data_IF_825967244212
#
_entry.id   IF_825967244212
#
_cell.length_a   1.000
_cell.length_b   1.000
_cell.length_c   1.000
_cell.angle_alpha   90.00
_cell.angle_beta   90.00
_cell.angle_gamma   90.00
#
_symmetry.space_group_name_H-M   'P 1'
#
loop_
_entity.id
_entity.type
_entity.pdbx_description
1 polymer ?
#
# COMPACT_ATOMS: atom_id res chain seq x y z
N UNK A 1 2.91 -32.19 14.59
CA UNK A 1 3.08 -30.71 15.04
C UNK A 1 1.86 -29.84 13.59
N UNK A 2 0.75 -28.89 14.32
CA UNK A 2 0.45 -28.19 13.26
C UNK A 2 0.98 -27.24 12.62
N UNK A 3 0.85 -26.34 11.54
CA UNK A 3 1.54 -25.89 10.62
C UNK A 3 1.66 -24.52 11.10
N UNK A 4 0.71 -24.08 12.29
CA UNK A 4 0.84 -22.73 12.96
C UNK A 4 1.66 -23.05 14.02
N UNK A 5 1.92 -24.15 14.36
CA UNK A 5 3.41 -24.47 15.86
C UNK A 5 4.20 -24.16 15.13
N UNK A 6 4.47 -24.56 13.94
CA UNK A 6 5.51 -24.36 13.18
C UNK A 6 6.22 -23.13 12.84
N UNK A 7 5.11 -22.35 12.00
CA UNK A 7 5.29 -20.95 12.19
C UNK A 7 5.75 -20.20 12.97
N UNK A 8 4.57 -20.23 14.55
CA UNK A 8 5.30 -19.58 15.77
C UNK A 8 6.20 -19.74 15.55
N UNK A 9 6.88 -20.83 15.73
CA UNK A 9 8.73 -21.12 16.28
C UNK A 9 9.46 -20.37 15.28
N UNK A 10 9.71 -20.54 13.73
CA UNK A 10 10.30 -19.83 12.99
C UNK A 10 10.48 -18.46 13.45
N UNK A 11 8.85 -17.92 13.63
CA UNK A 11 8.66 -16.17 13.77
C UNK A 11 9.31 -15.87 15.05
N UNK A 12 9.57 -16.94 16.24
CA UNK A 12 10.24 -16.41 17.03
C UNK A 12 11.73 -16.49 17.40
N UNK A 13 12.30 -17.74 16.11
CA UNK A 13 13.49 -17.71 16.04
C UNK A 13 14.39 -16.26 15.20
N UNK A 14 13.68 -15.93 14.40
CA UNK A 14 13.48 -14.97 13.50
C UNK A 14 13.58 -13.25 14.26
N UNK A 15 12.94 -13.45 15.17
CA UNK A 15 12.65 -12.60 16.24
C UNK A 15 13.73 -12.37 17.77
N UNK A 16 14.44 -13.34 17.87
CA UNK A 16 15.41 -13.59 18.77
C UNK A 16 16.49 -12.91 17.89
N UNK A 17 16.74 -13.68 16.35
CA UNK A 17 18.04 -13.40 16.31
C UNK A 17 18.05 -11.63 15.88
N UNK A 18 17.11 -11.08 15.19
CA UNK A 18 16.66 -10.06 15.24
C UNK A 18 16.97 -8.86 16.21
N UNK A 19 16.51 -9.38 17.86
CA UNK A 19 17.11 -8.85 18.78
C UNK A 19 18.84 -9.04 19.10
N UNK A 20 18.84 -10.00 18.57
CA UNK A 20 20.52 -10.31 18.74
C UNK A 20 21.67 -9.21 17.91
N UNK A 21 21.13 -9.11 16.58
CA UNK A 21 21.96 -7.89 15.75
C UNK A 21 21.25 -6.52 16.53
N UNK A 22 19.95 -6.27 16.88
CA UNK A 22 20.17 -5.02 17.20
C UNK A 22 20.72 -4.58 18.61
N UNK A 23 21.16 -5.67 19.49
CA UNK A 23 21.47 -5.28 20.92
C UNK A 23 23.26 -5.02 20.52
N UNK A 24 23.52 -5.99 19.68
CA UNK A 24 24.96 -5.44 18.96
C UNK A 24 25.17 -4.23 18.43
N UNK A 25 24.32 -3.92 17.76
CA UNK A 25 24.29 -2.54 16.71
C UNK A 25 24.22 -1.33 18.56
N UNK A 26 23.71 -1.58 19.30
CA UNK A 26 23.53 -0.78 20.19
C UNK A 26 24.90 -0.69 21.01
N UNK A 27 25.75 -1.78 20.93
CA UNK A 27 26.65 -2.18 22.26
C UNK A 27 28.41 -1.92 21.21
N UNK A 28 28.13 -1.24 19.85
CA UNK A 28 29.00 -1.15 19.24
C UNK A 28 29.03 0.39 18.98
N UNK A 29 27.78 0.73 19.02
CA UNK A 29 27.67 2.22 18.44
C UNK A 29 27.98 2.98 17.52
N UNK A 30 27.37 3.89 16.90
CA UNK A 30 27.18 4.18 15.59
C UNK A 30 28.28 4.77 15.35
N UNK A 31 28.94 5.54 15.71
CA UNK A 31 30.26 6.22 15.71
C UNK A 31 31.55 5.23 14.96
N UNK A 32 31.59 4.56 15.67
CA UNK A 32 32.38 2.95 15.69
C UNK A 32 32.32 2.12 14.54
N UNK A 33 30.65 1.95 13.79
CA UNK A 33 29.70 1.62 12.89
C UNK A 33 30.15 1.89 11.73
N UNK A 34 30.33 3.34 11.72
CA UNK A 34 30.61 4.25 10.37
C UNK A 34 32.30 4.11 10.50
N UNK A 35 32.91 4.54 11.08
CA UNK A 35 34.39 4.48 11.06
C UNK A 35 35.23 3.37 10.83
N UNK A 36 33.94 1.98 11.07
CA UNK A 36 35.09 0.76 10.59
C UNK A 36 34.43 -0.10 9.71
N UNK A 37 34.58 -0.82 8.42
CA UNK A 37 34.26 -1.71 7.40
C UNK A 37 33.66 -2.96 8.09
N UNK A 38 34.94 -3.34 9.03
CA UNK A 38 34.21 -5.03 10.18
C UNK A 38 33.14 -4.62 10.49
N UNK A 39 33.07 -3.75 11.80
CA UNK A 39 31.73 -2.80 12.72
C UNK A 39 30.22 -3.26 11.49
N UNK A 40 30.73 -2.74 10.16
CA UNK A 40 29.29 -2.50 8.92
C UNK A 40 28.32 -3.45 8.72
N UNK A 41 29.33 -4.52 8.80
CA UNK A 41 28.61 -6.40 8.91
C UNK A 41 27.86 -6.59 9.74
N UNK A 42 27.39 -6.26 10.89
CA UNK A 42 26.58 -6.36 11.94
C UNK A 42 25.26 -5.14 11.62
N UNK A 43 25.27 -4.34 10.84
CA UNK A 43 24.59 -3.30 10.69
C UNK A 43 24.10 -3.86 9.11
N UNK A 44 25.07 -4.56 8.16
CA UNK A 44 23.98 -4.54 7.10
C UNK A 44 23.43 -6.06 7.13
N UNK A 45 24.18 -7.13 8.12
CA UNK A 45 23.25 -8.22 8.59
C UNK A 45 21.90 -8.23 8.68
N UNK A 46 21.98 -7.07 10.12
CA UNK A 46 20.58 -6.94 10.04
C UNK A 46 19.47 -6.09 9.28
N UNK A 47 19.97 -5.24 8.38
CA UNK A 47 18.86 -4.71 7.32
C UNK A 47 18.75 -5.77 6.48
N UNK A 48 19.19 -6.64 6.17
CA UNK A 48 19.30 -8.14 4.95
C UNK A 48 18.01 -8.98 5.82
N UNK A 49 18.27 -9.38 7.12
CA UNK A 49 17.42 -10.02 7.46
C UNK A 49 15.76 -9.07 7.63
N UNK A 50 15.82 -8.14 8.00
CA UNK A 50 14.11 -6.93 7.76
C UNK A 50 14.43 -7.06 6.08
N UNK A 51 14.96 -6.79 5.12
CA UNK A 51 14.47 -6.94 4.19
C UNK A 51 13.89 -8.47 3.48
N UNK A 52 14.46 -9.88 4.20
CA UNK A 52 13.96 -11.07 3.62
C UNK A 52 12.45 -11.16 4.41
N UNK A 53 12.59 -10.48 6.12
CA UNK A 53 11.22 -10.64 6.02
C UNK A 53 10.03 -9.43 5.72
N UNK A 54 10.21 -8.77 5.15
CA UNK A 54 9.66 -7.87 4.71
C UNK A 54 9.36 -8.40 3.35
N UNK A 55 9.77 -8.94 2.54
CA UNK A 55 9.62 -9.63 1.38
C UNK A 55 8.68 -11.02 1.55
N UNK A 56 9.11 -11.92 2.39
CA UNK A 56 7.98 -12.74 3.19
C UNK A 56 6.82 -12.45 3.57
N UNK A 57 6.71 -11.46 4.27
CA UNK A 57 5.36 -10.72 4.50
C UNK A 57 4.89 -9.84 3.68
N UNK A 58 5.18 -9.26 2.77
CA UNK A 58 4.51 -8.66 1.29
C UNK A 58 4.22 -9.98 0.43
N UNK A 59 4.87 -10.85 0.70
CA UNK A 59 4.55 -12.18 -0.87
C UNK A 59 2.88 -12.50 -0.03
N UNK A 60 3.45 -13.10 1.45
CA UNK A 60 2.53 -13.44 1.75
C UNK A 60 0.89 -12.76 2.01
N UNK A 61 1.09 -12.19 2.15
CA UNK A 61 -0.10 -10.61 2.20
C UNK A 61 -0.72 -10.69 0.50
N UNK A 62 -0.05 -10.82 -0.06
CA UNK A 62 -0.27 -10.30 -1.97
C UNK A 62 -0.79 -11.69 -2.35
N UNK A 63 -0.32 -12.95 -2.02
CA UNK A 63 -0.65 -14.05 -2.80
C UNK A 63 -1.62 -14.67 -2.09
N UNK A 64 -1.76 -14.77 -0.84
CA UNK A 64 -2.92 -15.12 0.08
C UNK A 64 -4.34 -14.23 -0.25
N UNK A 65 -3.61 -12.95 -0.77
CA UNK A 65 -5.08 -12.20 -0.35
C UNK A 65 -5.89 -12.31 -1.98
N UNK A 66 -4.90 -12.48 -2.80
CA UNK A 66 -5.09 -12.85 -4.30
C UNK A 66 -5.52 -14.51 -3.88
N UNK A 67 -5.23 -15.45 -3.65
CA UNK A 67 -6.04 -16.76 -3.64
C UNK A 67 -7.27 -16.37 -2.82
N UNK A 68 -7.01 -15.95 -1.54
CA UNK A 68 -8.79 -15.93 -0.79
C UNK A 68 -9.58 -15.06 -1.67
N UNK A 69 -9.09 -13.90 -2.83
CA UNK A 69 -9.99 -13.72 -3.60
C UNK A 69 -10.27 -14.60 -4.68
N UNK A 70 -9.51 -15.20 -5.92
CA UNK A 70 -10.51 -15.95 -6.56
C UNK A 70 -11.13 -17.34 -5.80
N UNK A 71 -10.46 -18.11 -4.85
CA UNK A 71 -11.25 -18.72 -3.86
C UNK A 71 -12.52 -18.56 -3.87
N UNK A 72 -13.23 -17.33 -3.78
CA UNK A 72 -14.54 -17.13 -3.40
C UNK A 72 -15.38 -15.81 -4.12
N UNK A 73 -15.93 -16.79 -5.14
CA UNK A 73 -16.57 -16.47 -6.30
C UNK A 73 -17.72 -15.04 -6.04
N UNK A 74 -18.22 -14.96 -4.40
CA UNK A 74 -19.01 -14.03 -4.46
C UNK A 74 -18.10 -12.75 -3.84
N UNK A 75 -17.17 -12.82 -3.37
CA UNK A 75 -16.26 -12.05 -2.78
C UNK A 75 -15.65 -10.97 -4.17
N UNK A 76 -14.98 -12.28 -5.07
CA UNK A 76 -14.20 -11.30 -6.37
C UNK A 76 -15.18 -11.37 -7.01
N UNK A 77 -16.36 -11.36 -7.20
CA UNK A 77 -17.66 -10.83 -7.82
C UNK A 77 -17.82 -8.80 -7.29
N UNK A 78 -18.22 -9.14 -6.40
CA UNK A 78 -18.22 -7.69 -5.06
C UNK A 78 -16.72 -7.12 -5.53
N UNK A 79 -15.58 -7.59 -5.45
CA UNK A 79 -14.44 -6.88 -5.55
C UNK A 79 -14.51 -5.88 -6.93
N UNK A 80 -14.72 -7.03 -7.84
CA UNK A 80 -14.61 -6.72 -9.51
C UNK A 80 -15.99 -5.74 -9.43
N UNK A 81 -16.61 -5.75 -9.06
CA UNK A 81 -17.78 -4.36 -9.64
C UNK A 81 -17.31 -3.17 -8.76
N UNK A 82 -16.73 -3.26 -7.44
CA UNK A 82 -15.94 -1.98 -7.16
C UNK A 82 -15.29 -1.44 -7.80
N UNK A 83 -14.46 -2.31 -8.58
CA UNK A 83 -13.47 -2.25 -9.14
C UNK A 83 -13.47 -1.05 -10.61
N UNK A 84 -14.62 -2.14 -11.28
CA UNK A 84 -15.34 -1.71 -12.29
C UNK A 84 -16.07 0.19 -12.00
N UNK A 85 -17.01 0.11 -11.09
CA UNK A 85 -17.22 1.10 -11.07
C UNK A 85 -16.21 2.87 -10.45
N UNK A 86 -15.16 2.34 -9.97
CA UNK A 86 -14.39 2.96 -9.70
C UNK A 86 -13.06 3.13 -11.06
N UNK A 87 -13.04 2.41 -12.10
CA UNK A 87 -12.54 2.14 -13.01
C UNK A 87 -13.33 3.82 -14.06
N UNK A 88 -14.96 3.30 -13.93
CA UNK A 88 -15.74 3.82 -15.09
C UNK A 88 -15.39 5.33 -14.25
N UNK A 89 -15.72 5.56 -13.09
CA UNK A 89 -15.29 7.18 -12.60
C UNK A 89 -14.06 7.84 -13.06
N UNK A 90 -13.02 6.94 -13.25
CA UNK A 90 -12.01 7.35 -13.48
C UNK A 90 -11.75 7.81 -15.25
N UNK A 91 -12.60 7.04 -15.88
CA UNK A 91 -12.54 7.29 -17.51
C UNK A 91 -13.74 8.13 -17.77
N UNK A 92 -14.82 8.56 -16.79
CA UNK A 92 -15.87 9.95 -16.81
C UNK A 92 -14.96 10.63 -16.76
N UNK A 93 -13.86 11.07 -15.90
CA UNK A 93 -12.81 11.85 -15.59
C UNK A 93 -12.37 12.63 -16.18
N UNK A 94 -11.25 11.22 -16.76
CA UNK A 94 -10.72 11.76 -18.01
C UNK A 94 -11.32 12.09 -19.45
N UNK A 95 -12.27 11.69 -19.55
CA UNK A 95 -13.47 12.25 -20.76
C UNK A 95 -13.94 13.81 -20.94
N UNK A 96 -13.90 14.37 -19.37
CA UNK A 96 -14.20 15.56 -18.87
C UNK A 96 -13.31 16.62 -18.46
N UNK A 97 -12.00 16.00 -18.37
CA UNK A 97 -10.96 16.59 -18.50
C UNK A 97 -10.16 17.08 -19.71
N UNK A 98 -10.28 18.28 -19.82
CA UNK A 98 -9.25 19.03 -21.42
C UNK A 98 -7.80 18.59 -21.39
N UNK A 99 -7.06 18.86 -19.70
CA UNK A 99 -5.87 18.82 -20.24
C UNK A 99 -5.49 20.45 -21.12
N UNK A 100 -4.67 21.25 -20.46
CA UNK A 100 -4.22 22.31 -21.39
C UNK A 100 -2.85 22.25 -20.88
N UNK A 101 -1.57 22.36 -21.76
CA UNK A 101 -0.05 22.62 -21.26
C UNK A 101 0.11 23.81 -20.58
N UNK A 102 1.06 23.88 -19.75
CA UNK A 102 1.43 25.01 -18.29
C UNK A 102 2.54 25.09 -18.54
N UNK A 103 3.40 25.97 -18.45
CA UNK A 103 4.47 25.99 -17.99
C UNK A 103 4.47 26.03 -15.77
N UNK A 104 5.18 25.58 -15.13
CA UNK A 104 5.57 25.31 -13.99
C UNK A 104 6.11 26.30 -13.59
N UNK A 105 6.48 26.81 -12.28
CA UNK A 105 7.10 27.80 -11.70
C UNK A 105 8.27 27.54 -11.49
N UNK A 106 9.01 25.80 -11.87
CA UNK A 106 10.08 25.76 -12.01
C UNK A 106 10.58 25.55 -13.47
N UNK A 107 10.19 26.31 -14.23
CA UNK A 107 10.31 26.42 -15.84
C UNK A 107 10.24 25.22 -16.93
N UNK A 108 9.99 24.20 -16.18
CA UNK A 108 9.35 23.09 -16.79
C UNK A 108 7.74 22.98 -17.41
N UNK A 109 7.65 22.09 -18.28
CA UNK A 109 6.39 22.38 -19.36
C UNK A 109 5.69 21.11 -18.75
N UNK A 110 4.49 21.32 -18.18
CA UNK A 110 3.61 19.99 -18.01
C UNK A 110 2.78 19.63 -19.58
N UNK A 111 2.86 18.58 -19.95
CA UNK A 111 2.28 18.34 -21.37
C UNK A 111 1.02 18.33 -21.31
N UNK A 112 0.04 18.92 -22.19
CA UNK A 112 -1.41 18.30 -22.67
C UNK A 112 -1.84 17.26 -21.45
N UNK A 113 -1.32 16.08 -22.43
CA UNK A 113 -1.61 14.95 -21.72
C UNK A 113 -1.84 14.41 -19.74
N UNK A 114 -0.18 15.00 -19.18
CA UNK A 114 0.14 15.14 -17.74
C UNK A 114 -0.99 15.94 -17.23
N UNK A 115 -1.70 16.92 -18.03
CA UNK A 115 -2.12 17.64 -17.15
C UNK A 115 -3.65 17.37 -17.66
N UNK A 116 -4.27 16.84 -18.53
CA UNK A 116 -4.94 15.59 -18.49
C UNK A 116 -5.49 14.94 -17.68
N UNK A 117 -3.94 13.76 -17.26
CA UNK A 117 -4.30 12.89 -16.35
C UNK A 117 -4.64 13.59 -15.09
N UNK A 118 -3.66 14.55 -14.82
CA UNK A 118 -4.27 15.19 -13.33
C UNK A 118 -4.78 16.13 -13.07
N UNK A 119 -5.96 16.87 -13.76
CA UNK A 119 -7.42 16.89 -13.83
C UNK A 119 -7.83 16.27 -13.67
N UNK A 120 -7.99 14.63 -14.42
CA UNK A 120 -8.98 13.97 -14.20
C UNK A 120 -8.62 13.33 -12.74
N UNK A 121 -7.56 13.12 -12.08
CA UNK A 121 -7.67 12.39 -11.19
C UNK A 121 -7.89 13.34 -9.66
N UNK A 122 -7.90 14.48 -10.29
CA UNK A 122 -8.75 15.81 -8.81
C UNK A 122 -9.71 15.40 -9.62
N UNK A 123 -10.58 15.57 -10.88
CA UNK A 123 -12.41 15.69 -10.82
C UNK A 123 -12.71 13.76 -10.38
N UNK A 124 -12.21 13.16 -10.73
CA UNK A 124 -12.34 11.33 -10.21
C UNK A 124 -12.60 11.79 -8.88
N UNK A 125 -11.64 12.63 -7.83
CA UNK A 125 -11.83 12.94 -6.51
C UNK A 125 -12.67 13.48 -6.00
N UNK A 126 -13.45 14.38 -6.94
CA UNK A 126 -14.32 15.37 -6.76
C UNK A 126 -16.09 14.04 -6.42
N UNK A 127 -15.96 13.57 -7.72
CA UNK A 127 -16.94 12.97 -8.10
C UNK A 127 -17.26 11.96 -6.95
N UNK A 128 -16.21 11.24 -6.61
CA UNK A 128 -16.32 9.66 -5.52
C UNK A 128 -16.97 10.64 -4.11
N UNK A 129 -15.75 11.57 -4.01
CA UNK A 129 -16.33 12.49 -2.08
C UNK A 129 -18.32 12.61 -2.19
N UNK A 130 -18.56 13.02 -3.40
CA UNK A 130 -19.43 13.64 -4.06
C UNK A 130 -20.90 12.64 -3.49
N UNK A 131 -20.39 11.27 -4.45
CA UNK A 131 -20.92 10.49 -4.16
C UNK A 131 -20.98 9.49 -2.86
N UNK A 132 -19.85 9.59 -2.18
CA UNK A 132 -19.63 9.30 -0.77
C UNK A 132 -20.50 9.87 0.16
N UNK A 133 -20.48 11.41 -0.20
CA UNK A 133 -21.30 11.93 0.88
C UNK A 133 -22.98 11.73 0.98
N UNK A 134 -23.06 11.66 -0.74
CA UNK A 134 -24.70 11.48 -0.78
C UNK A 134 -25.44 10.46 -0.46
N UNK A 135 -24.44 8.87 -0.67
CA UNK A 135 -24.73 7.38 -0.09
C UNK A 135 -25.18 7.72 1.10
N UNK A 136 -23.51 7.86 1.91
CA UNK A 136 -24.00 8.50 3.45
C UNK A 136 -24.98 8.75 4.09
N UNK A 137 -25.49 10.04 3.17
CA UNK A 137 -26.73 10.73 3.83
C UNK A 137 -27.93 9.49 3.55
N UNK A 138 -27.92 9.26 2.05
CA UNK A 138 -28.98 8.35 1.69
C UNK A 138 -29.19 7.12 2.90
N UNK A 139 -27.83 6.19 3.44
CA UNK A 139 -28.37 4.94 4.04
C UNK A 139 -28.20 5.42 5.39
N UNK A 140 -27.82 6.37 5.91
CA UNK A 140 -27.34 6.98 7.10
C UNK A 140 -29.42 7.61 7.43
N UNK A 141 -29.74 8.07 6.49
CA UNK A 141 -31.38 8.43 6.86
C UNK A 141 -32.31 7.03 6.62
N UNK A 142 -31.82 6.71 5.56
CA UNK A 142 -32.69 5.55 5.31
C UNK A 142 -32.46 4.42 6.92
N UNK A 143 -31.49 3.93 7.08
CA UNK A 143 -31.68 3.75 8.69
C UNK A 143 -32.07 3.99 9.74
N UNK A 144 -32.16 5.20 9.94
CA UNK A 144 -32.85 6.26 10.90
C UNK A 144 -34.69 5.68 10.50
N UNK A 145 -35.19 5.13 9.84
CA UNK A 145 -36.14 5.20 9.89
C UNK A 145 -36.72 3.67 9.25
N UNK A 146 -35.61 2.93 9.28
CA UNK A 146 -35.88 1.48 9.22
C UNK A 146 -35.84 0.99 10.44
N UNK A 147 -36.61 0.91 11.17
CA UNK A 147 -37.14 0.17 11.98
C UNK A 147 -37.69 -1.11 12.30
#
# INVERSE_FOLDING_TARGET
MTIQKIIKIIALVIGLIAIFFLVRIMMIGDEAIEADVANQSVLSNFATLAYIVLAIATFSAVVFSLINLVSNPDKLKKSLLSFAVFAVILVVAYFISSGEARQLSDGTTLTAGQSQLIEAGIKAFYILILLAAFLMLAFGVKKMFSK
#
